data_IF_107505759061
#
_entry.id   IF_107505759061
#
_cell.length_a   1.000
_cell.length_b   1.000
_cell.length_c   1.000
_cell.angle_alpha   90.00
_cell.angle_beta   90.00
_cell.angle_gamma   90.00
#
_symmetry.space_group_name_H-M   'P 1'
#
loop_
_entity.id
_entity.type
_entity.pdbx_description
1 polymer ?
#
# COMPACT_ATOMS: atom_id res chain seq x y z
N UNK A 1 -2.42 -23.54 -13.57
CA UNK A 1 -2.71 -23.72 -12.16
C UNK A 1 -3.14 -22.08 -11.90
N UNK A 2 -4.31 -21.92 -11.94
CA UNK A 2 -4.82 -20.58 -10.69
C UNK A 2 -4.49 -20.43 -9.71
N UNK A 3 -3.36 -20.09 -9.50
CA UNK A 3 -3.04 -19.47 -8.00
C UNK A 3 -3.83 -18.85 -7.56
N UNK A 4 -4.47 -19.71 -6.20
CA UNK A 4 -5.45 -18.87 -5.20
C UNK A 4 -4.53 -17.79 -4.69
N UNK A 5 -5.58 -16.79 -5.28
CA UNK A 5 -4.77 -15.60 -4.42
C UNK A 5 -5.41 -15.35 -3.21
N UNK A 6 -4.29 -15.58 -2.56
CA UNK A 6 -4.20 -15.03 -0.86
C UNK A 6 -5.27 -13.96 -0.57
N UNK A 7 -6.26 -14.36 0.47
CA UNK A 7 -6.63 -12.87 1.07
C UNK A 7 -5.42 -11.87 1.74
N UNK A 8 -5.93 -10.68 1.36
CA UNK A 8 -4.66 -9.55 1.30
C UNK A 8 -5.52 -9.14 2.63
N UNK A 9 -4.93 -8.45 3.77
CA UNK A 9 -5.40 -7.87 4.86
C UNK A 9 -4.89 -6.99 4.88
N UNK A 10 -5.64 -5.51 5.90
CA UNK A 10 -4.70 -4.94 6.59
C UNK A 10 -4.42 -4.30 7.95
N UNK A 11 -3.50 -4.17 8.62
CA UNK A 11 -3.48 -3.79 10.63
C UNK A 11 -3.12 -2.79 10.17
N UNK A 12 -4.01 -1.98 10.92
CA UNK A 12 -4.14 -0.69 11.63
C UNK A 12 -3.20 -0.59 12.93
N UNK A 13 -1.88 0.10 13.19
CA UNK A 13 -1.39 0.39 14.39
C UNK A 13 -0.99 1.08 14.79
N UNK A 14 -1.23 1.90 16.14
CA UNK A 14 -0.81 3.00 16.73
C UNK A 14 0.51 3.15 17.55
N UNK A 15 1.77 3.61 17.73
CA UNK A 15 2.23 3.01 18.49
C UNK A 15 3.64 3.85 19.17
N UNK A 16 4.31 3.93 19.50
CA UNK A 16 5.44 5.01 20.32
C UNK A 16 6.29 4.68 19.23
N UNK A 17 6.67 6.10 18.44
CA UNK A 17 7.69 6.96 17.99
C UNK A 17 9.07 6.80 18.12
N UNK A 18 9.76 5.54 18.24
CA UNK A 18 11.07 5.30 19.00
C UNK A 18 11.75 4.72 17.99
N UNK A 19 13.28 4.26 18.15
CA UNK A 19 13.50 3.45 17.40
C UNK A 19 13.78 2.27 18.11
N UNK A 20 13.48 0.83 16.90
CA UNK A 20 13.33 -0.37 17.39
C UNK A 20 12.08 -1.18 17.41
N UNK A 21 11.07 0.13 17.45
CA UNK A 21 9.76 -0.37 17.65
C UNK A 21 9.23 -1.11 16.06
N UNK A 22 9.34 -0.89 15.71
CA UNK A 22 9.29 -1.04 13.96
C UNK A 22 9.68 -2.49 13.78
N UNK A 23 11.08 -3.03 14.33
CA UNK A 23 11.57 -3.81 14.68
C UNK A 23 11.23 -5.29 15.65
N UNK A 24 10.55 -4.57 16.33
CA UNK A 24 9.82 -5.56 16.83
C UNK A 24 8.45 -5.70 16.46
N UNK A 25 7.76 -5.24 15.76
CA UNK A 25 6.87 -5.88 15.03
C UNK A 25 7.34 -6.73 13.91
N UNK A 26 8.12 -6.34 12.72
CA UNK A 26 8.60 -7.51 12.55
C UNK A 26 9.14 -8.52 12.73
N UNK A 27 9.70 -8.38 13.74
CA UNK A 27 10.13 -10.01 14.98
C UNK A 27 8.80 -10.49 14.58
N UNK A 28 7.85 -10.21 15.36
CA UNK A 28 6.59 -11.23 15.11
C UNK A 28 6.03 -11.76 14.10
N UNK A 29 6.27 -10.84 12.78
CA UNK A 29 5.64 -11.17 11.75
C UNK A 29 6.75 -12.28 11.17
N UNK A 30 8.20 -12.17 11.56
CA UNK A 30 8.91 -13.10 10.92
C UNK A 30 8.65 -14.71 11.61
N UNK A 31 8.40 -14.50 12.62
CA UNK A 31 8.06 -15.71 13.95
C UNK A 31 6.83 -16.33 13.57
N UNK A 32 6.00 -15.65 13.16
CA UNK A 32 4.62 -16.11 12.23
C UNK A 32 4.85 -16.70 10.74
N UNK A 33 5.72 -16.21 9.76
CA UNK A 33 6.24 -16.93 8.79
C UNK A 33 4.88 -15.94 7.81
N UNK A 34 4.37 -15.07 8.07
CA UNK A 34 3.32 -14.21 7.55
C UNK A 34 4.00 -13.43 6.27
N UNK A 35 3.66 -13.31 5.00
CA UNK A 35 4.40 -12.32 4.09
C UNK A 35 3.78 -11.38 3.88
N UNK A 36 4.94 -9.81 4.59
CA UNK A 36 4.37 -8.44 4.42
C UNK A 36 3.90 -8.07 2.76
N UNK A 37 3.07 -7.42 2.10
CA UNK A 37 3.06 -6.63 0.49
C UNK A 37 3.77 -5.57 0.84
N UNK A 38 2.71 -4.66 1.94
CA UNK A 38 3.01 -3.37 2.15
C UNK A 38 3.22 -2.76 3.59
N UNK A 39 3.71 -1.78 3.70
CA UNK A 39 4.52 -0.75 5.07
C UNK A 39 4.00 0.24 5.02
N UNK A 40 3.46 1.12 5.78
CA UNK A 40 2.93 2.60 5.00
C UNK A 40 3.21 3.11 6.87
N UNK A 41 4.17 3.56 7.14
CA UNK A 41 4.50 4.56 8.41
C UNK A 41 4.62 5.97 8.34
N UNK A 42 3.50 6.72 9.13
CA UNK A 42 3.86 8.08 9.29
C UNK A 42 3.54 8.64 10.91
N UNK A 43 4.17 9.47 11.01
CA UNK A 43 3.95 10.38 12.24
C UNK A 43 2.25 10.94 12.14
N UNK A 44 1.98 10.84 13.48
CA UNK A 44 0.72 11.47 13.63
C UNK A 44 0.67 12.94 14.09
N UNK A 45 -0.94 13.69 14.44
CA UNK A 45 -0.93 14.92 15.10
C UNK A 45 -0.63 14.97 16.26
N UNK A 46 -0.67 13.52 17.24
CA UNK A 46 -0.02 13.58 18.11
C UNK A 46 1.27 13.33 18.36
N UNK A 47 2.70 14.08 19.06
CA UNK A 47 3.89 13.76 19.13
C UNK A 47 4.10 12.92 19.91
N UNK A 48 5.43 12.10 19.32
CA UNK A 48 5.49 10.62 19.64
C UNK A 48 4.95 9.26 19.29
N UNK A 49 3.73 9.51 18.62
CA UNK A 49 3.26 8.62 18.38
C UNK A 49 2.90 8.03 16.46
N UNK A 50 3.25 7.10 16.09
CA UNK A 50 3.34 6.98 14.81
C UNK A 50 2.09 6.27 14.27
N UNK A 51 1.73 6.13 13.53
CA UNK A 51 0.80 5.41 12.69
C UNK A 51 1.35 4.41 11.38
N UNK A 52 1.01 2.97 11.58
CA UNK A 52 1.34 2.13 11.15
C UNK A 52 -0.04 1.48 10.37
N UNK A 53 0.22 1.33 8.45
CA UNK A 53 -0.64 0.47 8.19
C UNK A 53 0.15 -1.03 7.33
N UNK A 54 -0.10 -2.08 8.13
CA UNK A 54 0.96 -3.22 7.36
C UNK A 54 -0.42 -3.92 6.44
N UNK A 55 -0.02 -4.09 4.83
CA UNK A 55 -1.22 -5.34 4.20
C UNK A 55 -0.13 -6.28 4.05
N UNK A 56 -0.64 -7.96 4.99
CA UNK A 56 -0.32 -8.99 4.76
C UNK A 56 -1.12 -9.73 3.91
N UNK A 57 -0.95 -10.64 2.96
CA UNK A 57 -1.17 -11.84 2.65
C UNK A 57 -1.30 -13.12 3.48
N UNK A 58 -2.50 -13.42 4.01
CA UNK A 58 -2.93 -14.68 4.92
C UNK A 58 -4.40 -14.97 4.43
N UNK A 59 -4.45 -16.52 4.61
CA UNK A 59 -5.97 -16.94 4.86
C UNK A 59 -6.28 -17.12 5.69
N UNK A 60 -5.84 -17.61 6.64
CA UNK A 60 -5.89 -17.61 8.16
C UNK A 60 -6.78 -16.58 8.92
N UNK A 61 -8.15 -16.35 9.34
CA UNK A 61 -8.80 -15.45 10.17
C UNK A 61 -7.60 -15.56 11.42
N UNK A 62 -7.29 -16.84 12.13
CA UNK A 62 -6.72 -16.97 12.90
C UNK A 62 -5.64 -16.29 13.69
N UNK A 63 -4.69 -17.25 12.35
CA UNK A 63 -3.13 -16.60 12.32
C UNK A 63 -2.88 -14.86 12.36
N UNK A 64 -3.69 -14.21 11.28
CA UNK A 64 -4.31 -12.51 11.92
C UNK A 64 -4.53 -12.44 13.04
N UNK A 65 -5.37 -12.65 13.61
CA UNK A 65 -5.85 -12.43 14.56
C UNK A 65 -4.69 -12.86 16.41
N UNK A 66 -4.06 -13.74 15.52
CA UNK A 66 -2.77 -14.01 16.74
C UNK A 66 -2.11 -12.91 16.25
N UNK A 67 -1.53 -12.44 15.34
CA UNK A 67 -0.68 -11.63 14.73
C UNK A 67 -1.67 -10.05 15.84
N UNK A 68 -2.25 -9.72 15.59
CA UNK A 68 -2.83 -8.66 16.13
C UNK A 68 -2.88 -8.33 17.61
N UNK A 69 -3.33 -9.23 17.97
CA UNK A 69 -2.96 -10.05 19.75
C UNK A 69 -1.71 -9.94 20.45
N UNK A 70 -0.55 -9.85 19.62
CA UNK A 70 0.79 -10.11 20.02
C UNK A 70 1.28 -9.28 19.98
N UNK A 71 0.88 -7.68 19.01
CA UNK A 71 1.21 -6.64 18.61
C UNK A 71 0.63 -5.69 19.90
N UNK A 72 -0.58 -6.32 20.19
CA UNK A 72 -1.22 -5.28 21.50
C UNK A 72 -0.01 -5.61 22.29
N UNK A 73 0.28 -6.98 22.93
CA UNK A 73 0.96 -7.19 23.99
C UNK A 73 2.60 -6.45 23.54
N UNK A 74 2.91 -5.88 22.85
CA UNK A 74 4.45 -4.90 23.12
C UNK A 74 3.66 -3.67 23.42
N UNK A 75 4.87 -3.58 24.53
CA UNK A 75 5.04 -2.41 25.57
C UNK A 75 4.58 -1.06 24.53
N UNK A 76 5.03 -0.86 23.89
CA UNK A 76 5.32 0.06 22.43
C UNK A 76 4.19 0.90 21.90
N UNK A 77 2.91 -0.24 21.08
CA UNK A 77 2.03 -0.65 21.04
C UNK A 77 0.47 0.15 21.51
N UNK A 78 0.30 0.77 21.06
CA UNK A 78 -1.10 1.96 21.93
C UNK A 78 -2.01 0.58 21.94
N UNK A 79 -2.45 0.10 19.96
CA UNK A 79 -3.43 -0.06 19.43
C UNK A 79 -3.16 -0.84 18.46
N UNK A 80 -3.26 -1.84 18.08
CA UNK A 80 -3.41 -3.04 16.86
C UNK A 80 -4.77 -3.45 16.36
N UNK A 81 -5.18 -3.29 15.08
CA UNK A 81 -6.67 -4.28 14.53
C UNK A 81 -6.73 -4.27 13.27
N UNK A 82 -7.57 -5.64 12.85
CA UNK A 82 -7.01 -5.40 11.34
C UNK A 82 -8.76 -4.81 11.21
N UNK A 83 -8.32 -4.33 9.91
CA UNK A 83 -9.64 -3.29 9.05
C UNK A 83 -10.27 -3.96 8.19
N UNK A 84 -11.13 -3.79 8.41
CA UNK A 84 -12.49 -4.31 7.72
C UNK A 84 -12.09 -3.44 6.21
N UNK A 85 -12.50 -4.51 4.91
CA UNK A 85 -12.05 -3.66 3.89
C UNK A 85 -13.68 -3.00 3.21
N UNK A 86 -14.97 -3.68 3.78
CA UNK A 86 -16.30 -2.65 3.56
C UNK A 86 -16.54 -1.47 4.22
N UNK A 87 -15.69 -1.70 5.41
CA UNK A 87 -16.33 -0.57 6.47
C UNK A 87 -14.86 0.40 6.68
N UNK A 88 -13.46 0.32 5.47
CA UNK A 88 -12.40 1.18 5.44
C UNK A 88 -12.50 1.81 3.90
N UNK A 89 -11.65 3.03 4.02
CA UNK A 89 -11.13 3.10 2.25
C UNK A 89 -9.87 2.71 2.72
N UNK A 90 -9.65 2.54 1.47
CA UNK A 90 -8.06 1.76 1.36
C UNK A 90 -7.24 2.89 0.03
N UNK A 91 -6.35 3.83 0.42
CA UNK A 91 -5.94 4.01 -1.08
C UNK A 91 -4.76 4.14 -0.69
N UNK A 92 -3.59 3.97 -2.31
CA UNK A 92 -2.33 4.24 -2.62
C UNK A 92 -2.19 5.29 -3.60
N UNK A 93 -0.70 6.09 -3.47
CA UNK A 93 -0.20 6.42 -5.21
C UNK A 93 0.78 5.86 -5.42
N UNK A 94 0.42 5.60 -6.74
CA UNK A 94 1.69 4.90 -7.94
C UNK A 94 2.41 7.18 -8.71
N UNK A 95 3.67 6.34 -8.40
CA UNK A 95 4.68 7.09 -9.79
C UNK A 95 4.74 6.48 -10.92
N UNK A 96 4.50 6.45 -12.24
CA UNK A 96 5.10 5.20 -13.19
C UNK A 96 5.67 6.24 -14.32
N UNK A 97 6.71 5.74 -14.60
CA UNK A 97 7.32 6.21 -15.75
C UNK A 97 7.21 5.19 -16.73
N UNK A 98 6.93 5.66 -18.36
CA UNK A 98 6.67 5.36 -18.87
C UNK A 98 6.79 5.98 -20.81
N UNK A 99 7.01 5.14 -21.57
CA UNK A 99 6.48 5.72 -23.01
C UNK A 99 5.72 5.82 -23.19
N UNK A 100 4.90 7.39 -23.88
CA UNK A 100 3.50 8.05 -24.65
C UNK A 100 3.67 8.58 -25.90
N UNK A 101 3.26 7.20 -26.52
CA UNK A 101 3.02 7.68 -28.34
C UNK A 101 2.02 8.95 -28.19
N UNK A 102 1.91 8.91 -29.75
CA UNK A 102 0.84 10.40 -29.54
C UNK A 102 -0.34 10.01 -29.41
N UNK A 103 -1.19 10.99 -28.64
CA UNK A 103 -2.81 10.17 -28.30
C UNK A 103 -3.16 9.44 -27.04
N UNK A 104 -2.12 9.10 -26.45
CA UNK A 104 -1.75 7.81 -25.26
C UNK A 104 -2.27 8.54 -24.20
N UNK A 105 -1.86 9.92 -24.31
CA UNK A 105 -2.05 10.14 -22.57
C UNK A 105 -3.60 11.40 -22.65
N UNK A 106 -4.39 11.25 -24.04
CA UNK A 106 -5.42 11.89 -24.09
C UNK A 106 -6.39 11.01 -23.92
N UNK A 107 -5.96 9.55 -24.27
CA UNK A 107 -6.93 8.46 -24.26
C UNK A 107 -6.95 8.20 -22.72
N UNK A 108 -5.83 8.17 -21.57
CA UNK A 108 -5.63 7.56 -20.32
C UNK A 108 -6.23 8.54 -19.47
N UNK A 109 -6.44 10.42 -20.15
CA UNK A 109 -6.99 11.09 -19.57
C UNK A 109 -8.50 11.17 -19.20
N UNK A 110 -9.29 10.73 -20.05
CA UNK A 110 -10.69 10.54 -20.17
C UNK A 110 -10.95 9.32 -19.28
N UNK A 111 -10.52 8.18 -18.79
CA UNK A 111 -10.58 7.00 -17.58
C UNK A 111 -9.79 7.46 -16.53
N UNK A 112 -9.17 8.11 -16.24
CA UNK A 112 -8.26 8.14 -14.93
C UNK A 112 -8.01 9.62 -15.00
N UNK A 113 -7.88 10.21 -13.69
CA UNK A 113 -7.60 10.71 -13.09
C UNK A 113 -5.60 11.07 -12.38
N UNK A 114 -5.16 11.60 -13.67
CA UNK A 114 -3.98 11.18 -13.28
C UNK A 114 -3.10 12.89 -13.26
N UNK A 115 -1.43 13.30 -12.76
CA UNK A 115 -0.69 14.11 -12.74
C UNK A 115 0.14 13.97 -13.43
N UNK A 116 1.00 15.05 -14.67
CA UNK A 116 2.19 14.57 -14.82
C UNK A 116 2.73 15.36 -14.43
N UNK A 117 4.02 14.60 -13.77
CA UNK A 117 5.18 14.97 -12.89
C UNK A 117 6.51 15.96 -14.14
N UNK A 118 6.26 15.17 -14.94
CA UNK A 118 7.57 15.09 -16.11
C UNK A 118 7.39 14.90 -17.33
N UNK A 119 7.87 15.04 -18.60
CA UNK A 119 8.04 15.01 -19.57
C UNK A 119 9.28 15.19 -20.58
N UNK A 120 10.33 13.86 -20.84
CA UNK A 120 11.41 14.01 -20.98
C UNK A 120 11.34 13.33 -22.74
N UNK A 121 11.56 14.20 -23.46
CA UNK A 121 12.39 14.25 -24.83
C UNK A 121 11.09 14.06 -25.55
N UNK A 122 9.41 14.40 -25.03
CA UNK A 122 8.11 14.13 -25.71
C UNK A 122 7.53 13.00 -25.74
N UNK A 123 8.50 11.57 -25.40
CA UNK A 123 8.45 10.67 -25.50
C UNK A 123 8.22 9.68 -24.19
N UNK A 124 8.94 10.06 -23.51
CA UNK A 124 8.70 9.69 -21.66
C UNK A 124 8.38 10.72 -21.20
N UNK A 125 7.54 9.80 -19.84
CA UNK A 125 6.37 10.63 -19.02
C UNK A 125 6.61 9.93 -18.02
N UNK A 126 7.03 10.93 -16.67
CA UNK A 126 6.19 10.45 -15.58
C UNK A 126 4.71 11.06 -15.04
N UNK A 127 4.18 10.11 -14.84
CA UNK A 127 2.66 10.52 -14.34
C UNK A 127 2.50 10.26 -12.69
N UNK A 128 1.73 10.41 -11.85
CA UNK A 128 1.19 10.12 -10.71
C UNK A 128 -0.09 10.05 -10.46
N UNK A 129 -0.37 9.09 -10.56
CA UNK A 129 -1.87 8.58 -10.17
C UNK A 129 -2.26 8.13 -8.68
N UNK A 130 -3.29 8.53 -8.11
CA UNK A 130 -3.95 7.71 -6.79
C UNK A 130 -5.16 7.37 -6.58
N UNK A 131 -5.47 6.48 -5.95
CA UNK A 131 -6.93 5.87 -6.01
C UNK A 131 -6.65 4.50 -5.19
N UNK A 132 -7.57 3.60 -5.57
CA UNK A 132 -7.63 1.78 -5.02
C UNK A 132 -6.21 1.44 -5.65
N UNK A 133 -5.74 0.07 -5.39
CA UNK A 133 -4.92 -1.15 -6.17
C UNK A 133 -5.79 -0.90 -7.58
N UNK A 134 -6.88 -1.57 -7.58
CA UNK A 134 -7.67 -2.44 -8.50
C UNK A 134 -7.49 -0.94 -9.80
N UNK A 135 -7.31 0.37 -9.60
CA UNK A 135 -7.88 1.44 -10.52
C UNK A 135 -6.46 1.75 -10.88
N UNK A 136 -5.37 1.63 -9.92
CA UNK A 136 -3.83 1.76 -10.71
C UNK A 136 -3.37 0.87 -11.12
N UNK A 137 -3.78 -0.47 -11.13
CA UNK A 137 -3.36 -1.68 -11.77
C UNK A 137 -4.03 -1.75 -13.14
N UNK A 138 -5.32 -0.99 -13.18
CA UNK A 138 -5.69 -0.78 -14.85
C UNK A 138 -5.54 0.19 -15.20
N UNK A 139 -4.87 1.28 -14.48
CA UNK A 139 -4.24 2.21 -15.55
C UNK A 139 -3.07 1.92 -15.94
N UNK A 140 -2.00 0.88 -15.27
CA UNK A 140 -1.11 0.41 -15.66
C UNK A 140 -1.13 -0.59 -16.66
N UNK A 141 -2.02 -1.01 -16.64
CA UNK A 141 -2.55 -2.58 -17.40
C UNK A 141 -2.89 -1.51 -19.23
N UNK A 142 -3.23 0.01 -19.05
CA UNK A 142 -4.13 0.89 -20.11
C UNK A 142 -2.84 0.86 -20.83
N UNK A 143 -1.58 0.96 -20.02
CA UNK A 143 -0.44 1.82 -20.52
C UNK A 143 -0.28 1.00 -21.30
N UNK A 144 0.33 -0.03 -20.64
CA UNK A 144 0.81 -1.75 -21.53
C UNK A 144 2.22 -2.10 -21.06
N UNK A 145 2.25 -3.35 -20.49
CA UNK A 145 3.31 -3.68 -19.74
C UNK A 145 4.67 -3.31 -20.42
N UNK A 146 4.78 -3.36 -21.50
CA UNK A 146 5.96 -3.41 -22.62
C UNK A 146 6.48 -1.59 -22.82
N UNK A 147 5.63 -0.83 -22.29
CA UNK A 147 5.99 0.37 -22.23
C UNK A 147 6.08 0.98 -20.72
N UNK A 148 6.09 -0.06 -19.73
CA UNK A 148 6.35 1.18 -18.75
C UNK A 148 8.06 0.90 -18.22
N UNK A 149 8.64 1.77 -17.93
CA UNK A 149 10.25 1.78 -17.77
C UNK A 149 10.29 1.79 -16.11
N UNK A 150 9.69 2.23 -15.35
CA UNK A 150 9.95 2.15 -14.18
C UNK A 150 8.12 2.35 -13.19
N UNK A 151 7.78 1.92 -11.91
CA UNK A 151 7.06 2.06 -11.26
C UNK A 151 7.24 2.05 -10.00
N UNK A 152 6.99 3.39 -9.00
CA UNK A 152 7.49 3.64 -7.59
C UNK A 152 5.81 3.32 -6.94
N UNK A 153 5.57 2.88 -6.02
CA UNK A 153 4.24 2.45 -5.09
C UNK A 153 4.21 2.94 -3.68
N UNK A 154 3.21 3.61 -3.30
CA UNK A 154 3.81 3.99 -1.73
C UNK A 154 2.69 2.82 -0.60
N UNK A 155 2.64 1.95 -1.12
CA UNK A 155 1.77 0.99 -0.02
C UNK A 155 0.51 2.08 0.13
N UNK A 156 -0.33 1.09 0.64
CA UNK A 156 -1.76 1.66 1.39
C UNK A 156 -2.01 2.49 2.45
N UNK A 157 -2.49 3.67 2.10
CA UNK A 157 -3.43 4.21 3.87
C UNK A 157 -4.54 3.60 3.91
N UNK A 158 -4.86 3.43 4.86
CA UNK A 158 -6.09 2.84 4.87
C UNK A 158 -7.13 3.70 6.17
N UNK A 159 -8.23 4.07 5.97
CA UNK A 159 -8.98 4.89 7.07
C UNK A 159 -10.37 3.97 7.57
N UNK A 160 -10.47 3.86 8.14
CA UNK A 160 -12.45 3.39 9.02
C UNK A 160 -13.33 4.47 8.76
N UNK A 161 -14.71 4.11 8.03
CA UNK A 161 -15.43 4.80 7.64
C UNK A 161 -16.06 5.82 8.91
#
# INVERSE_FOLDING_TARGET
MTTAQTKRRAILSFMLDRSGVLNKVFMLIRRKMINVDTITACATQQPGISRITLTLREDSDDKALQLVKQMEKLTEVISAKELDADQSFWREVAIVKFEAGSGHLDRLGQSYNFEILDRQNHEVVVAQVAGTSLMIDNFMAEIGPDKIIEIARSGFTAMEK
#
